data_IF_941251743393
#
_entry.id   IF_941251743393
#
_cell.length_a   1.000
_cell.length_b   1.000
_cell.length_c   1.000
_cell.angle_alpha   90.00
_cell.angle_beta   90.00
_cell.angle_gamma   90.00
#
_symmetry.space_group_name_H-M   'P 1'
#
loop_
_entity.id
_entity.type
_entity.pdbx_description
1 polymer ?
#
# COMPACT_ATOMS: atom_id res chain seq x y z
N UNK A 1 -32.68 -10.62 -32.65
CA UNK A 1 -32.96 -10.59 -31.18
C UNK A 1 -32.92 -9.57 -30.48
N UNK A 2 -33.40 -9.44 -30.18
CA UNK A 2 -32.51 -8.14 -28.55
C UNK A 2 -32.39 -9.42 -27.80
N UNK A 3 -31.35 -8.93 -27.02
CA UNK A 3 -30.41 -9.89 -26.14
C UNK A 3 -31.59 -9.96 -24.57
N UNK A 4 -31.21 -10.69 -24.09
CA UNK A 4 -32.56 -11.04 -23.02
C UNK A 4 -31.29 -10.59 -22.10
N UNK A 5 -32.21 -9.71 -20.92
CA UNK A 5 -31.72 -9.39 -19.43
C UNK A 5 -31.66 -10.19 -18.38
N UNK A 6 -30.74 -10.54 -18.04
CA UNK A 6 -31.54 -11.31 -16.14
C UNK A 6 -30.90 -9.89 -15.57
N UNK A 7 -31.82 -9.71 -14.17
CA UNK A 7 -31.18 -9.31 -12.94
C UNK A 7 -31.39 -9.92 -12.42
N UNK A 8 -30.81 -9.39 -11.20
CA UNK A 8 -30.21 -10.25 -9.98
C UNK A 8 -30.34 -8.81 -8.59
N UNK A 9 -30.84 -9.26 -7.75
CA UNK A 9 -31.52 -8.26 -6.49
C UNK A 9 -31.08 -9.05 -5.21
N UNK A 10 -30.43 -8.39 -4.18
CA UNK A 10 -30.30 -8.79 -3.06
C UNK A 10 -30.28 -7.89 -2.03
N UNK A 11 -31.02 -8.06 -0.72
CA UNK A 11 -30.11 -7.31 0.52
C UNK A 11 -28.74 -7.04 0.46
N UNK A 12 -27.79 -5.67 0.70
CA UNK A 12 -26.95 -5.87 0.65
C UNK A 12 -25.76 -6.80 1.64
N UNK A 13 -25.96 -6.69 2.70
CA UNK A 13 -25.65 -8.17 4.09
C UNK A 13 -26.25 -9.53 3.56
N UNK A 14 -26.53 -9.33 2.45
CA UNK A 14 -27.12 -10.96 2.17
C UNK A 14 -26.78 -11.47 1.27
N UNK A 15 -26.01 -12.51 0.96
CA UNK A 15 -25.66 -13.60 -0.02
C UNK A 15 -26.50 -14.35 -0.64
N UNK A 16 -27.94 -14.45 -0.83
CA UNK A 16 -29.05 -14.57 -1.39
C UNK A 16 -29.42 -13.82 -2.39
N UNK A 17 -29.33 -14.39 -3.73
CA UNK A 17 -29.64 -13.28 -4.49
C UNK A 17 -31.17 -14.00 -4.93
N UNK A 18 -32.13 -13.03 -5.46
CA UNK A 18 -33.35 -13.05 -5.85
C UNK A 18 -33.29 -13.03 -7.53
N UNK A 19 -33.19 -14.10 -8.48
CA UNK A 19 -32.79 -14.18 -10.17
C UNK A 19 -34.21 -13.61 -10.63
N UNK A 20 -34.04 -12.74 -11.73
CA UNK A 20 -34.95 -12.64 -12.90
C UNK A 20 -34.79 -13.01 -13.77
N UNK A 21 -34.48 -14.29 -14.33
CA UNK A 21 -34.19 -14.60 -15.52
C UNK A 21 -35.17 -15.55 -16.29
N UNK A 22 -35.09 -14.88 -17.53
CA UNK A 22 -36.18 -14.56 -18.38
C UNK A 22 -36.05 -16.00 -19.03
N UNK A 23 -35.13 -16.92 -19.36
CA UNK A 23 -34.69 -18.73 -19.61
C UNK A 23 -35.04 -19.35 -18.76
N UNK A 24 -35.34 -19.21 -17.24
CA UNK A 24 -35.66 -20.00 -16.05
C UNK A 24 -37.33 -20.50 -16.20
N UNK A 25 -37.66 -19.98 -17.39
CA UNK A 25 -39.05 -20.14 -17.04
C UNK A 25 -39.75 -19.41 -15.97
N UNK A 26 -39.33 -18.41 -15.46
CA UNK A 26 -39.95 -17.13 -14.77
C UNK A 26 -41.11 -16.61 -15.53
N UNK A 27 -41.92 -16.21 -15.07
CA UNK A 27 -43.33 -15.34 -15.76
C UNK A 27 -42.72 -14.25 -15.23
N UNK A 28 -41.84 -13.36 -15.18
CA UNK A 28 -41.18 -12.03 -14.82
C UNK A 28 -40.23 -11.89 -15.72
N UNK A 29 -40.25 -10.88 -16.51
CA UNK A 29 -39.27 -10.50 -17.32
C UNK A 29 -38.86 -8.51 -17.22
N UNK A 30 -37.14 -9.01 -17.68
CA UNK A 30 -36.82 -7.04 -17.47
C UNK A 30 -37.47 -6.55 -18.70
N UNK A 31 -37.82 -5.60 -18.61
CA UNK A 31 -38.49 -5.12 -19.68
C UNK A 31 -37.97 -4.04 -20.60
N UNK A 32 -36.69 -3.42 -19.20
CA UNK A 32 -35.81 -1.92 -19.28
C UNK A 32 -35.01 -2.35 -18.19
N UNK A 33 -33.89 -1.36 -18.40
CA UNK A 33 -33.00 -0.81 -17.61
C UNK A 33 -31.90 0.05 -18.05
N UNK A 34 -32.45 1.27 -16.96
CA UNK A 34 -31.70 2.76 -17.40
C UNK A 34 -31.09 2.95 -16.15
N UNK A 35 -29.83 3.03 -16.56
CA UNK A 35 -28.10 3.47 -15.13
C UNK A 35 -28.06 4.26 -16.02
N UNK A 36 -27.99 5.86 -14.76
CA UNK A 36 -27.48 6.83 -14.87
C UNK A 36 -26.12 7.02 -14.97
N UNK A 37 -25.22 7.87 -15.17
CA UNK A 37 -23.97 8.20 -14.98
C UNK A 37 -23.90 9.02 -13.64
N UNK A 38 -22.83 8.60 -13.23
CA UNK A 38 -23.24 9.75 -12.17
C UNK A 38 -22.34 10.67 -11.96
N UNK A 39 -23.15 11.69 -11.52
CA UNK A 39 -23.37 13.42 -11.64
C UNK A 39 -21.81 13.65 -10.82
N UNK A 40 -20.80 13.93 -11.72
CA UNK A 40 -19.43 14.86 -10.93
C UNK A 40 -20.10 16.17 -10.16
N UNK A 41 -19.33 15.41 -8.71
CA UNK A 41 -19.44 17.14 -7.84
C UNK A 41 -18.71 18.19 -7.98
N UNK A 42 -18.93 19.10 -8.21
CA UNK A 42 -18.15 20.59 -8.73
C UNK A 42 -18.26 21.15 -7.16
N UNK A 43 -17.04 21.74 -6.62
CA UNK A 43 -16.90 22.79 -5.56
C UNK A 43 -16.40 23.40 -6.50
N UNK A 44 -17.36 24.55 -6.48
CA UNK A 44 -16.94 25.99 -7.17
C UNK A 44 -16.99 27.22 -6.21
N UNK A 45 -16.23 27.96 -5.85
CA UNK A 45 -16.29 29.52 -5.40
C UNK A 45 -16.54 30.53 -5.94
N UNK A 46 -17.62 31.23 -6.28
CA UNK A 46 -18.19 32.88 -6.74
C UNK A 46 -17.08 33.58 -6.54
N UNK A 47 -16.15 34.80 -7.19
CA UNK A 47 -15.43 35.85 -6.96
C UNK A 47 -15.92 36.64 -7.40
N UNK A 48 -16.43 37.27 -6.04
CA UNK A 48 -17.47 38.56 -5.85
C UNK A 48 -16.43 40.04 -7.24
N UNK A 49 -15.17 39.84 -7.21
CA UNK A 49 -15.06 41.02 -7.82
C UNK A 49 -13.87 41.28 -9.55
N UNK A 50 -13.89 39.63 -10.08
CA UNK A 50 -13.47 39.14 -11.52
C UNK A 50 -14.69 38.25 -12.04
N UNK A 51 -14.78 38.24 -13.05
CA UNK A 51 -15.70 37.69 -14.29
C UNK A 51 -15.01 36.35 -14.15
N UNK A 52 -15.77 35.13 -13.19
CA UNK A 52 -15.27 33.69 -13.58
C UNK A 52 -15.52 33.06 -11.83
N UNK A 53 -15.25 31.90 -11.40
CA UNK A 53 -15.54 30.54 -10.51
C UNK A 53 -14.21 30.41 -10.64
N UNK A 54 -13.89 29.88 -9.53
CA UNK A 54 -12.46 29.19 -8.77
C UNK A 54 -13.36 27.90 -8.54
N UNK A 55 -12.66 27.24 -9.64
CA UNK A 55 -13.34 25.71 -10.08
C UNK A 55 -12.00 24.90 -8.89
N UNK A 56 -12.70 24.28 -7.43
CA UNK A 56 -12.12 23.41 -6.71
C UNK A 56 -12.25 22.13 -7.06
N UNK A 57 -12.44 21.26 -7.82
CA UNK A 57 -13.20 20.33 -7.97
C UNK A 57 -12.19 19.13 -8.50
N UNK A 58 -11.41 19.36 -8.85
CA UNK A 58 -9.88 18.51 -9.17
C UNK A 58 -8.96 18.60 -7.62
N UNK A 59 -8.99 19.25 -7.26
CA UNK A 59 -7.98 19.51 -5.52
C UNK A 59 -7.91 18.37 -5.11
N UNK A 60 -9.03 17.53 -4.73
CA UNK A 60 -8.99 17.09 -3.76
C UNK A 60 -8.94 15.13 -4.52
N UNK A 61 -9.59 15.14 -5.84
CA UNK A 61 -9.70 14.12 -6.91
C UNK A 61 -11.28 14.29 -7.37
N UNK A 62 -11.78 14.00 -8.12
CA UNK A 62 -13.02 13.48 -8.51
C UNK A 62 -14.09 13.13 -7.53
N UNK A 63 -14.72 13.94 -6.83
CA UNK A 63 -16.54 13.40 -6.58
C UNK A 63 -17.70 12.79 -7.02
N UNK A 64 -18.01 12.29 -6.98
CA UNK A 64 -18.93 12.12 -7.86
C UNK A 64 -20.71 11.94 -6.73
N UNK A 65 -21.82 11.87 -7.06
CA UNK A 65 -22.93 12.07 -6.81
C UNK A 65 -23.61 10.58 -7.15
N UNK A 66 -24.72 10.29 -6.01
CA UNK A 66 -25.10 9.05 -6.61
C UNK A 66 -25.48 8.71 -7.84
N UNK A 67 -26.33 7.76 -8.04
CA UNK A 67 -27.01 7.66 -9.58
C UNK A 67 -27.96 6.81 -9.40
N UNK A 68 -28.62 7.30 -10.40
CA UNK A 68 -30.53 6.93 -10.70
C UNK A 68 -30.10 5.61 -11.57
N UNK A 69 -30.88 4.21 -10.80
CA UNK A 69 -30.99 3.12 -11.45
C UNK A 69 -32.59 2.57 -11.62
N UNK A 70 -33.18 2.52 -13.02
CA UNK A 70 -34.61 2.11 -13.02
C UNK A 70 -34.87 1.21 -13.82
N UNK A 71 -35.18 -0.19 -13.21
CA UNK A 71 -35.50 -1.43 -13.79
C UNK A 71 -37.17 -1.41 -13.59
N UNK A 72 -37.56 -1.43 -15.17
CA UNK A 72 -38.86 -1.93 -15.17
C UNK A 72 -39.36 -3.97 -15.67
N UNK A 73 -39.75 -4.15 -14.62
CA UNK A 73 -40.53 -5.40 -14.51
C UNK A 73 -41.68 -5.92 -15.29
N UNK A 74 -41.93 -6.92 -15.96
CA UNK A 74 -43.18 -6.89 -16.51
C UNK A 74 -43.94 -8.24 -15.73
N UNK A 75 -44.70 -8.92 -15.21
CA UNK A 75 -45.13 -9.81 -15.35
C UNK A 75 -46.51 -10.51 -16.02
N UNK A 76 -46.02 -11.57 -16.78
CA UNK A 76 -46.64 -12.25 -18.18
C UNK A 76 -47.73 -12.89 -17.06
N UNK A 77 -49.13 -12.83 -17.91
CA UNK A 77 -50.24 -14.11 -17.39
C UNK A 77 -49.98 -15.38 -16.92
N UNK A 78 -50.42 -15.32 -15.87
CA UNK A 78 -50.44 -17.31 -15.39
C UNK A 78 -49.26 -16.75 -14.31
N UNK A 79 -48.41 -15.69 -14.28
CA UNK A 79 -47.46 -15.65 -13.10
C UNK A 79 -48.11 -15.51 -11.72
N UNK A 80 -47.28 -16.77 -10.95
CA UNK A 80 -47.47 -16.18 -9.66
C UNK A 80 -46.38 -15.92 -8.85
N UNK A 81 -45.92 -15.04 -9.21
CA UNK A 81 -44.90 -14.01 -8.81
C UNK A 81 -45.36 -13.06 -7.68
N UNK A 82 -45.31 -12.64 -6.48
CA UNK A 82 -45.52 -11.93 -5.68
C UNK A 82 -44.85 -10.47 -5.64
N UNK A 83 -45.38 -9.50 -6.37
CA UNK A 83 -44.57 -8.20 -6.12
C UNK A 83 -44.65 -7.46 -4.67
N UNK A 84 -45.73 -7.98 -4.19
CA UNK A 84 -45.93 -7.18 -2.68
C UNK A 84 -45.18 -7.84 -1.39
N UNK A 85 -44.77 -9.26 -1.59
CA UNK A 85 -43.71 -9.82 -1.33
C UNK A 85 -42.24 -9.23 -1.57
N UNK A 86 -42.20 -9.37 -2.89
CA UNK A 86 -41.17 -8.37 -3.39
C UNK A 86 -40.64 -7.12 -2.55
N UNK A 87 -41.86 -6.50 -2.78
CA UNK A 87 -42.22 -4.55 -2.21
C UNK A 87 -41.86 -4.68 -0.83
N UNK A 88 -42.20 -5.90 0.11
CA UNK A 88 -42.69 -5.76 2.03
C UNK A 88 -40.78 -6.10 1.83
N UNK A 89 -39.75 -6.56 0.99
CA UNK A 89 -38.85 -7.48 1.36
C UNK A 89 -37.96 -5.95 0.61
N UNK A 90 -37.58 -5.40 0.16
CA UNK A 90 -36.79 -4.49 -0.67
C UNK A 90 -37.03 -3.07 -0.60
N UNK A 91 -38.17 -2.61 -0.46
CA UNK A 91 -38.43 -0.96 -0.31
C UNK A 91 -37.88 -0.40 1.06
N UNK A 92 -37.54 0.57 0.74
CA UNK A 92 -36.54 1.73 1.67
C UNK A 92 -35.47 0.78 2.24
N UNK A 93 -35.00 -0.24 1.89
CA UNK A 93 -33.78 -0.85 2.00
C UNK A 93 -32.59 -0.84 1.48
N UNK A 94 -31.21 -1.08 2.13
CA UNK A 94 -30.38 -1.34 1.10
C UNK A 94 -29.72 -2.50 0.43
N UNK A 95 -29.98 -2.14 -0.84
CA UNK A 95 -29.85 -3.71 -1.49
C UNK A 95 -28.58 -3.66 -2.62
N UNK A 96 -28.15 -4.71 -3.11
CA UNK A 96 -27.60 -4.82 -4.05
C UNK A 96 -27.85 -5.60 -5.47
N UNK A 97 -27.51 -5.00 -6.64
CA UNK A 97 -28.06 -5.49 -7.79
C UNK A 97 -27.19 -5.60 -9.06
N UNK A 98 -27.19 -6.59 -9.81
CA UNK A 98 -26.33 -6.72 -11.17
C UNK A 98 -26.98 -7.35 -12.38
N UNK A 99 -27.05 -6.55 -13.54
CA UNK A 99 -27.24 -7.07 -14.91
C UNK A 99 -26.50 -7.83 -15.16
N UNK A 100 -26.44 -8.78 -16.24
CA UNK A 100 -25.93 -9.92 -17.09
C UNK A 100 -26.75 -10.05 -17.89
N UNK A 101 -25.87 -10.12 -19.38
CA UNK A 101 -26.87 -10.88 -20.32
C UNK A 101 -26.82 -12.53 -20.41
N UNK A 102 -27.92 -12.83 -20.87
CA UNK A 102 -28.33 -14.24 -20.88
C UNK A 102 -26.93 -15.37 -21.19
N UNK A 103 -26.03 -14.66 -21.82
CA UNK A 103 -25.13 -15.46 -22.36
C UNK A 103 -23.73 -15.25 -21.70
N UNK A 104 -23.71 -14.81 -20.50
CA UNK A 104 -22.56 -14.76 -19.54
C UNK A 104 -23.04 -15.57 -17.87
N UNK A 105 -21.75 -15.93 -17.95
CA UNK A 105 -21.82 -16.74 -17.06
C UNK A 105 -21.85 -16.59 -15.75
N UNK A 106 -21.21 -14.65 -15.14
CA UNK A 106 -20.75 -14.23 -14.26
C UNK A 106 -20.38 -12.87 -14.20
N UNK A 107 -21.65 -12.45 -13.72
CA UNK A 107 -21.23 -10.67 -13.43
C UNK A 107 -20.56 -10.87 -12.25
N UNK A 108 -19.43 -9.80 -12.62
CA UNK A 108 -18.48 -9.25 -12.27
C UNK A 108 -18.48 -7.96 -11.06
N UNK A 109 -18.98 -7.08 -11.12
CA UNK A 109 -19.69 -6.49 -10.37
C UNK A 109 -21.28 -5.70 -9.83
N UNK A 110 -21.34 -5.71 -9.14
CA UNK A 110 -22.72 -5.11 -8.54
C UNK A 110 -22.78 -3.28 -8.62
N UNK A 111 -23.75 -2.87 -8.61
CA UNK A 111 -24.48 -1.67 -8.08
C UNK A 111 -24.85 -1.71 -6.73
N UNK A 112 -24.70 -0.88 -5.88
CA UNK A 112 -25.57 -1.25 -4.61
C UNK A 112 -26.02 0.68 -4.02
N UNK A 113 -27.15 0.33 -3.23
CA UNK A 113 -27.42 1.66 -3.04
C UNK A 113 -29.38 1.62 -2.26
N UNK A 114 -30.16 2.35 -2.12
CA UNK A 114 -30.96 2.20 -1.43
C UNK A 114 -32.32 1.96 -2.22
N UNK A 115 -33.42 0.82 -2.74
CA UNK A 115 -34.25 0.80 -3.52
C UNK A 115 -35.14 1.94 -2.50
N UNK A 116 -35.71 3.20 -3.20
CA UNK A 116 -36.62 3.88 -3.09
C UNK A 116 -37.87 4.13 -3.44
N UNK A 117 -37.89 3.53 -4.30
CA UNK A 117 -39.31 3.70 -5.01
C UNK A 117 -39.69 1.99 -5.44
N UNK A 118 -41.07 1.86 -5.70
CA UNK A 118 -41.48 0.28 -6.56
C UNK A 118 -42.85 1.28 -7.19
N UNK A 119 -42.89 1.69 -8.27
CA UNK A 119 -43.91 1.88 -8.75
C UNK A 119 -44.99 1.26 -9.69
N UNK A 120 -46.17 0.76 -9.54
CA UNK A 120 -46.88 0.01 -10.41
C UNK A 120 -47.80 0.51 -11.12
N UNK A 121 -47.78 -0.25 -12.65
CA UNK A 121 -48.61 -0.24 -14.02
C UNK A 121 -49.29 -0.99 -14.44
N UNK A 122 -50.42 -1.19 -14.42
CA UNK A 122 -51.59 -1.85 -14.47
C UNK A 122 -51.98 -1.99 -15.77
N UNK A 123 -51.85 -2.83 -16.84
CA UNK A 123 -52.51 -2.96 -18.09
C UNK A 123 -53.73 -4.18 -18.11
N UNK A 124 -54.41 -3.89 -19.08
CA UNK A 124 -55.24 -4.98 -19.18
C UNK A 124 -54.80 -6.43 -19.43
N UNK A 125 -53.82 -6.87 -19.94
CA UNK A 125 -52.76 -8.01 -20.23
C UNK A 125 -51.32 -8.17 -18.66
N UNK A 126 -51.50 -7.28 -18.62
CA UNK A 126 -50.08 -7.28 -17.75
C UNK A 126 -50.16 -5.93 -16.45
N UNK A 127 -49.14 -6.70 -15.13
CA UNK A 127 -48.67 -5.84 -14.73
C UNK A 127 -47.01 -5.57 -14.83
N UNK A 128 -46.70 -3.90 -14.64
CA UNK A 128 -45.90 -3.97 -14.67
C UNK A 128 -45.20 -2.83 -13.60
N UNK A 129 -43.95 -3.62 -13.11
CA UNK A 129 -43.28 -2.77 -11.94
C UNK A 129 -42.02 -2.07 -11.89
N UNK A 130 -41.79 -0.93 -11.82
CA UNK A 130 -40.87 -0.08 -12.09
C UNK A 130 -40.48 0.28 -10.28
N UNK A 131 -38.53 -0.42 -10.51
CA UNK A 131 -37.62 -0.47 -9.04
C UNK A 131 -37.38 0.88 -9.48
N UNK A 132 -36.91 1.82 -8.35
CA UNK A 132 -35.92 3.23 -8.81
C UNK A 132 -35.07 2.80 -7.13
N UNK A 133 -33.84 2.59 -7.67
CA UNK A 133 -32.63 2.48 -6.81
C UNK A 133 -31.99 3.87 -6.69
N UNK A 134 -31.72 4.82 -5.98
CA UNK A 134 -30.15 5.54 -5.53
C UNK A 134 -29.02 5.13 -5.28
N UNK A 135 -28.48 4.44 -6.25
CA UNK A 135 -27.43 3.59 -6.14
C UNK A 135 -26.29 4.58 -5.59
N UNK A 136 -24.92 4.14 -5.32
CA UNK A 136 -23.73 4.19 -5.07
C UNK A 136 -23.03 4.64 -6.14
N UNK A 137 -22.29 5.75 -6.71
CA UNK A 137 -21.76 6.04 -7.83
C UNK A 137 -20.51 4.89 -8.76
N UNK A 138 -20.09 4.23 -7.98
CA UNK A 138 -19.37 3.22 -7.51
C UNK A 138 -20.09 1.47 -7.62
N UNK A 139 -19.31 0.77 -8.84
CA UNK A 139 -19.94 -0.62 -8.23
C UNK A 139 -18.95 -1.20 -7.30
N UNK A 140 -19.19 -1.83 -6.91
CA UNK A 140 -18.15 -3.20 -5.97
C UNK A 140 -17.85 -4.44 -6.89
N UNK A 141 -16.67 -5.28 -6.85
CA UNK A 141 -16.46 -6.42 -7.18
C UNK A 141 -17.50 -7.72 -6.56
N UNK A 142 -17.71 -8.48 -7.23
CA UNK A 142 -18.28 -9.82 -6.54
C UNK A 142 -17.08 -10.71 -6.34
N UNK A 143 -16.36 -10.38 -6.24
CA UNK A 143 -15.01 -11.09 -5.93
C UNK A 143 -14.73 -10.65 -4.22
N UNK A 144 -14.17 -11.41 -3.75
CA UNK A 144 -13.44 -11.34 -2.55
C UNK A 144 -12.53 -10.19 -2.06
N UNK A 145 -12.37 -9.44 -1.25
CA UNK A 145 -11.25 -8.05 -1.40
C UNK A 145 -10.13 -8.42 -1.63
N UNK A 146 -9.28 -7.44 -2.20
CA UNK A 146 -7.75 -7.85 -2.91
C UNK A 146 -6.98 -7.44 -1.39
N UNK A 147 -6.11 -8.66 -1.53
CA UNK A 147 -4.93 -8.59 -0.54
C UNK A 147 -3.73 -8.55 -0.98
N UNK A 148 -2.66 -7.80 -0.91
CA UNK A 148 -1.73 -7.56 -1.34
C UNK A 148 -0.60 -7.53 -0.38
N UNK A 149 0.82 -7.85 -0.74
CA UNK A 149 1.42 -7.91 0.24
C UNK A 149 2.71 -6.73 0.15
N UNK A 150 2.89 -5.87 1.20
CA UNK A 150 3.70 -4.87 0.47
C UNK A 150 4.89 -5.28 1.56
N UNK A 151 6.22 -4.78 1.60
CA UNK A 151 7.62 -4.87 1.58
C UNK A 151 7.64 -4.09 2.82
N UNK A 152 7.98 -4.14 4.17
CA UNK A 152 8.14 -3.05 4.77
C UNK A 152 9.72 -3.75 4.99
N UNK A 153 10.49 -2.15 4.21
CA UNK A 153 11.94 -1.97 3.93
C UNK A 153 12.59 -1.35 5.58
N UNK A 154 13.77 -2.18 6.25
CA UNK A 154 13.94 -1.87 7.59
C UNK A 154 14.41 -0.51 6.90
N UNK A 155 14.30 0.65 7.56
CA UNK A 155 14.62 1.55 8.15
C UNK A 155 15.88 2.50 8.57
N UNK A 156 15.68 1.42 10.49
CA UNK A 156 16.64 1.72 11.16
C UNK A 156 18.24 1.53 10.98
N UNK A 157 19.21 1.98 11.79
CA UNK A 157 20.36 1.60 11.58
C UNK A 157 21.02 0.56 11.88
N UNK A 158 21.32 -0.31 10.95
CA UNK A 158 21.96 -1.46 10.90
C UNK A 158 23.05 -2.16 11.26
N UNK A 159 23.63 -1.11 11.76
CA UNK A 159 24.86 -1.33 12.67
C UNK A 159 24.76 -2.63 13.88
N UNK A 160 25.50 -3.50 14.27
CA UNK A 160 25.38 -4.03 14.82
C UNK A 160 25.23 -3.71 15.92
N UNK A 161 24.68 -4.21 17.32
CA UNK A 161 24.27 -4.03 18.98
C UNK A 161 25.71 -4.09 19.70
N UNK A 162 25.94 -3.40 20.24
CA UNK A 162 27.11 -3.42 21.04
C UNK A 162 27.52 -4.78 21.92
N UNK A 163 26.47 -4.97 22.42
CA UNK A 163 26.61 -6.43 22.92
C UNK A 163 26.34 -7.64 22.01
N UNK A 164 26.49 -7.70 20.54
CA UNK A 164 26.53 -8.72 19.63
C UNK A 164 27.70 -8.56 18.89
N UNK A 165 28.12 -7.46 18.42
CA UNK A 165 29.14 -7.15 17.69
C UNK A 165 30.79 -8.19 17.15
N UNK A 166 30.72 -8.68 16.39
CA UNK A 166 31.60 -9.20 15.99
C UNK A 166 32.76 -8.24 15.54
N UNK A 167 33.60 -8.26 16.09
CA UNK A 167 34.94 -7.99 16.16
C UNK A 167 36.44 -8.42 15.65
N UNK A 168 37.42 -8.13 14.83
CA UNK A 168 38.56 -9.08 14.88
C UNK A 168 39.39 -7.89 14.75
N UNK A 169 40.80 -7.66 15.31
CA UNK A 169 41.92 -6.72 15.21
C UNK A 169 42.81 -7.11 14.45
N UNK A 170 43.58 -6.45 13.63
CA UNK A 170 45.18 -6.92 13.34
C UNK A 170 45.92 -5.83 12.90
N UNK A 171 47.26 -5.80 13.37
CA UNK A 171 48.22 -4.76 13.31
C UNK A 171 49.20 -5.13 12.72
N UNK A 172 49.86 -4.16 12.25
CA UNK A 172 51.08 -4.79 11.38
C UNK A 172 52.37 -4.86 12.96
N UNK A 173 52.49 -4.38 13.90
CA UNK A 173 53.50 -4.50 15.38
C UNK A 173 52.20 -4.30 16.14
N UNK A 174 52.35 -4.86 17.62
CA UNK A 174 51.84 -4.84 19.11
C UNK A 174 50.50 -5.27 18.46
N UNK A 175 49.47 -4.57 19.68
CA UNK A 175 48.22 -4.87 20.09
C UNK A 175 47.87 -3.59 20.23
N UNK A 176 46.32 -4.06 19.34
CA UNK A 176 45.67 -2.74 19.04
C UNK A 176 44.28 -2.56 20.35
N UNK A 177 44.56 -1.49 20.66
CA UNK A 177 43.24 -1.20 21.41
C UNK A 177 41.69 -0.49 21.04
N UNK A 178 40.94 -0.85 21.36
CA UNK A 178 39.80 -0.41 20.62
C UNK A 178 38.36 -0.38 21.50
N UNK A 179 37.45 0.86 21.58
CA UNK A 179 36.26 0.53 21.95
C UNK A 179 35.59 0.71 20.63
N UNK A 180 34.00 0.01 20.83
CA UNK A 180 32.86 0.31 20.32
C UNK A 180 31.70 0.41 20.89
N UNK A 181 31.08 2.19 21.20
CA UNK A 181 29.98 1.92 21.77
C UNK A 181 28.53 2.91 21.11
N UNK A 182 27.53 3.28 21.82
CA UNK A 182 26.97 3.50 21.37
C UNK A 182 26.79 5.15 20.97
N UNK A 183 27.00 5.60 19.93
CA UNK A 183 26.38 7.00 20.20
C UNK A 183 25.02 8.00 20.98
N UNK A 184 25.31 9.13 21.20
CA UNK A 184 24.11 9.95 21.68
C UNK A 184 22.99 10.02 20.39
N UNK A 185 23.08 9.99 19.72
CA UNK A 185 22.56 9.97 18.22
C UNK A 185 21.84 8.84 17.13
N UNK A 186 21.95 7.67 18.19
CA UNK A 186 21.28 6.66 17.21
C UNK A 186 22.66 5.97 16.24
N UNK A 187 23.76 6.90 16.10
CA UNK A 187 24.85 6.15 15.53
C UNK A 187 25.50 5.11 16.47
N UNK A 188 26.68 4.92 15.92
CA UNK A 188 27.93 3.75 16.62
C UNK A 188 29.20 4.72 16.57
N UNK A 189 30.02 4.53 17.60
CA UNK A 189 31.76 5.28 17.66
C UNK A 189 32.34 4.10 18.01
N UNK A 190 33.66 4.44 16.86
CA UNK A 190 34.80 3.67 16.61
C UNK A 190 36.11 4.07 17.81
N UNK A 191 36.54 3.74 18.89
CA UNK A 191 37.77 4.34 18.88
C UNK A 191 38.66 3.67 18.90
N UNK A 192 39.97 3.32 18.07
CA UNK A 192 40.89 2.81 17.72
C UNK A 192 42.19 3.50 18.28
N UNK A 193 43.05 3.05 19.08
CA UNK A 193 44.54 3.02 19.46
C UNK A 193 45.68 2.30 18.96
N UNK A 194 46.20 2.57 18.06
CA UNK A 194 47.39 1.55 17.34
C UNK A 194 49.09 2.49 18.09
N UNK A 195 49.48 1.62 19.56
CA UNK A 195 51.04 2.18 20.13
C UNK A 195 51.77 2.30 18.75
N UNK A 196 52.59 3.48 18.41
CA UNK A 196 53.80 3.64 17.34
C UNK A 196 53.88 5.44 17.40
N UNK A 197 54.44 5.63 16.48
CA UNK A 197 55.11 7.12 16.20
C UNK A 197 55.55 7.24 14.65
N UNK A 198 55.64 8.53 14.42
CA UNK A 198 56.08 9.16 13.02
C UNK A 198 57.32 8.53 12.66
N UNK A 199 58.35 7.93 13.65
CA UNK A 199 59.45 7.19 13.08
C UNK A 199 59.50 6.02 12.87
N UNK A 200 58.55 5.38 13.37
CA UNK A 200 57.88 3.81 13.36
C UNK A 200 56.53 4.11 12.81
N UNK A 201 56.49 3.95 12.03
CA UNK A 201 54.82 3.90 11.46
C UNK A 201 54.35 2.73 11.47
N UNK A 202 52.82 2.64 12.11
CA UNK A 202 51.99 0.96 12.05
C UNK A 202 51.16 1.46 11.52
N UNK A 203 50.57 0.08 10.64
CA UNK A 203 49.31 0.08 10.45
C UNK A 203 48.78 -0.92 11.02
N UNK A 204 47.14 -0.41 11.29
CA UNK A 204 46.70 -1.61 11.69
C UNK A 204 45.37 -2.10 11.03
N UNK A 205 44.16 -2.52 10.89
CA UNK A 205 42.89 -2.95 10.66
C UNK A 205 41.74 -3.32 11.65
N UNK A 206 41.23 -2.95 12.16
CA UNK A 206 39.47 -3.31 12.83
C UNK A 206 38.70 -3.62 11.68
N UNK A 207 37.99 -5.07 12.29
CA UNK A 207 37.18 -5.58 11.44
C UNK A 207 35.62 -5.41 11.84
N UNK A 208 34.89 -5.24 12.01
CA UNK A 208 33.76 -5.02 12.14
C UNK A 208 32.60 -5.79 11.42
N UNK A 209 32.23 -7.14 11.40
CA UNK A 209 31.00 -8.26 10.97
C UNK A 209 29.62 -7.28 10.79
N UNK A 210 29.08 -7.09 9.85
CA UNK A 210 27.00 -7.25 9.83
C UNK A 210 26.53 -7.79 9.32
N UNK A 211 25.89 -8.30 9.81
CA UNK A 211 24.88 -9.57 9.40
C UNK A 211 23.16 -8.66 9.07
N UNK A 212 22.65 -9.66 8.64
CA UNK A 212 21.44 -9.21 8.02
C UNK A 212 20.96 -8.68 7.04
N UNK A 213 21.46 -8.09 6.21
CA UNK A 213 21.57 -6.97 4.60
C UNK A 213 20.22 -7.94 3.97
N UNK A 214 20.08 -7.59 2.70
CA UNK A 214 19.34 -8.28 1.83
C UNK A 214 20.37 -8.13 0.70
N UNK A 215 20.64 -9.12 -0.22
CA UNK A 215 21.72 -9.15 -1.40
C UNK A 215 20.81 -8.77 -2.26
N UNK A 216 21.83 -7.68 -3.30
CA UNK A 216 21.54 -7.16 -4.37
C UNK A 216 20.95 -5.75 -4.31
N UNK A 217 20.98 -4.96 -2.98
CA UNK A 217 20.36 -3.79 -2.34
C UNK A 217 21.09 -2.87 -2.34
N UNK A 218 21.35 -1.40 -2.46
CA UNK A 218 21.89 -0.54 -2.04
C UNK A 218 21.96 0.11 -0.52
N UNK A 219 22.86 0.07 0.06
CA UNK A 219 23.28 0.63 1.18
C UNK A 219 23.76 1.72 1.15
N UNK A 220 23.73 2.67 2.47
CA UNK A 220 24.41 3.92 2.36
C UNK A 220 25.52 3.86 3.89
N UNK A 221 26.55 3.62 4.11
CA UNK A 221 27.21 3.78 5.48
C UNK A 221 27.73 5.83 5.27
N UNK A 222 27.27 6.45 6.95
CA UNK A 222 27.68 7.67 6.93
C UNK A 222 28.06 7.81 8.35
N UNK A 223 29.25 8.73 8.29
CA UNK A 223 29.74 8.59 9.34
C UNK A 223 30.44 10.32 9.53
N UNK A 224 31.23 10.54 10.43
CA UNK A 224 31.77 11.58 10.82
C UNK A 224 33.29 11.30 9.99
N UNK A 225 34.03 12.51 9.83
CA UNK A 225 35.03 12.08 9.07
C UNK A 225 35.81 12.02 10.42
N UNK A 226 36.73 10.92 9.96
CA UNK A 226 37.77 10.37 11.21
C UNK A 226 38.99 11.58 11.52
N UNK A 227 39.75 11.47 12.82
CA UNK A 227 40.20 11.60 12.93
C UNK A 227 41.55 11.05 12.76
N UNK A 228 42.57 11.67 12.63
CA UNK A 228 43.65 11.37 11.28
C UNK A 228 43.32 10.77 10.14
N UNK A 229 44.22 10.00 9.65
CA UNK A 229 44.63 9.17 8.33
C UNK A 229 43.58 7.97 8.21
N UNK A 230 42.55 7.97 9.04
CA UNK A 230 42.01 6.75 9.31
C UNK A 230 41.02 6.89 7.61
N UNK A 231 40.65 5.64 7.35
CA UNK A 231 39.75 5.08 6.80
C UNK A 231 38.73 3.82 6.97
N UNK A 232 37.45 4.21 5.91
CA UNK A 232 36.83 2.54 6.12
C UNK A 232 36.85 2.05 5.09
N UNK A 233 36.91 0.81 4.46
CA UNK A 233 36.56 -0.36 3.47
C UNK A 233 36.02 -1.41 3.53
N UNK A 234 34.96 -1.11 2.90
CA UNK A 234 33.21 -2.17 2.96
C UNK A 234 34.28 -3.32 2.09
N UNK A 235 34.19 -4.15 2.68
CA UNK A 235 34.06 -5.63 1.69
C UNK A 235 33.28 -6.90 2.26
N UNK A 236 32.46 -7.48 0.67
CA UNK A 236 31.54 -7.99 0.65
C UNK A 236 31.81 -9.80 1.27
N UNK A 237 30.86 -10.29 2.15
CA UNK A 237 30.78 -11.66 2.69
C UNK A 237 31.35 -11.96 4.00
N UNK A 238 32.90 -11.40 3.98
CA UNK A 238 34.51 -11.50 4.35
C UNK A 238 35.38 -10.63 4.74
N UNK A 239 36.45 -10.58 5.49
CA UNK A 239 37.47 -9.56 6.07
C UNK A 239 38.08 -10.26 4.36
N UNK A 240 37.90 -11.09 3.88
CA UNK A 240 39.28 -11.18 2.63
C UNK A 240 38.18 -11.28 1.41
N UNK A 241 37.19 -10.94 1.54
CA UNK A 241 35.87 -10.62 0.18
C UNK A 241 36.07 -9.76 -0.76
N UNK A 242 35.37 -9.32 -1.59
CA UNK A 242 35.35 -8.52 -2.41
C UNK A 242 35.47 -6.76 -2.61
N UNK A 243 36.27 -6.33 -2.62
CA UNK A 243 36.04 -4.85 -2.27
C UNK A 243 34.99 -4.08 -2.57
N UNK A 244 33.79 -3.31 -1.84
CA UNK A 244 32.62 -2.75 -2.15
C UNK A 244 33.41 -1.36 -2.42
N UNK A 245 33.65 -0.75 -1.78
CA UNK A 245 34.35 0.34 -0.96
C UNK A 245 35.42 0.18 -0.56
N UNK A 246 36.39 1.64 -0.51
CA UNK A 246 37.90 1.53 -0.05
C UNK A 246 37.82 3.31 -0.19
N UNK A 247 38.72 3.42 0.93
CA UNK A 247 38.96 4.54 1.51
C UNK A 247 38.36 5.84 1.56
N UNK A 248 37.16 5.26 2.20
CA UNK A 248 35.74 6.25 2.56
C UNK A 248 36.76 7.08 4.42
N UNK A 249 36.23 8.49 3.75
CA UNK A 249 36.25 9.27 5.23
C UNK A 249 34.77 9.73 5.61
N UNK A 250 34.08 9.74 4.95
CA UNK A 250 32.30 10.28 5.35
C UNK A 250 31.37 9.11 5.33
N UNK A 251 30.72 9.27 4.00
CA UNK A 251 29.70 8.88 3.70
C UNK A 251 29.97 8.05 2.04
N UNK A 252 29.69 6.96 1.87
CA UNK A 252 29.37 5.89 0.79
C UNK A 252 28.58 5.15 0.69
N UNK A 253 27.85 5.01 -1.07
CA UNK A 253 26.40 4.18 -1.25
C UNK A 253 27.48 2.66 -1.80
N UNK A 254 26.96 1.67 -1.50
CA UNK A 254 27.41 0.60 -2.16
C UNK A 254 26.46 -0.52 -2.11
N UNK A 255 26.59 -1.83 -2.77
CA UNK A 255 25.60 -2.64 -3.10
C UNK A 255 26.30 -3.80 -2.65
N UNK A 256 25.31 -4.66 -2.39
CA UNK A 256 26.47 -6.38 -1.60
C UNK A 256 25.69 -7.06 -2.12
N UNK A 257 26.08 -8.47 -2.44
CA UNK A 257 25.82 -9.40 -2.96
C UNK A 257 25.63 -10.43 -2.15
N UNK A 258 25.54 -10.24 -1.24
CA UNK A 258 25.62 -11.22 0.19
C UNK A 258 24.64 -10.54 1.53
N UNK A 259 24.28 -11.55 2.14
CA UNK A 259 23.61 -10.84 3.64
C UNK A 259 24.45 -10.59 4.60
N UNK A 260 25.79 -10.48 4.22
CA UNK A 260 26.87 -9.80 5.15
C UNK A 260 27.95 -9.22 4.36
N UNK A 261 28.35 -8.20 5.46
CA UNK A 261 29.57 -7.45 4.97
C UNK A 261 30.75 -7.21 6.23
N UNK A 262 31.75 -6.95 5.91
CA UNK A 262 32.84 -6.44 6.86
C UNK A 262 33.09 -4.57 6.43
N UNK A 263 33.20 -4.18 7.74
CA UNK A 263 33.79 -3.24 8.00
C UNK A 263 35.27 -2.90 8.37
N UNK A 264 36.00 -2.52 7.54
CA UNK A 264 37.37 -2.59 7.87
C UNK A 264 37.58 -1.56 8.28
N UNK A 265 38.08 -0.88 9.40
CA UNK A 265 38.87 0.24 9.81
C UNK A 265 40.03 0.14 9.81
N UNK A 266 40.67 1.07 8.37
CA UNK A 266 42.01 1.06 8.66
C UNK A 266 42.47 2.35 9.28
N UNK A 267 43.38 2.17 9.95
CA UNK A 267 44.29 2.97 11.14
C UNK A 267 45.80 3.48 10.55
N UNK A 268 46.11 4.54 10.74
CA UNK A 268 47.72 4.02 11.03
C UNK A 268 48.02 4.81 12.97
N UNK A 269 49.23 4.54 13.17
CA UNK A 269 49.59 4.88 14.75
C UNK A 269 48.49 6.23 15.50
N UNK A 270 49.08 5.98 16.22
CA UNK A 270 47.66 7.27 17.34
C UNK A 270 46.31 7.17 17.85
N UNK A 271 45.63 7.68 17.96
CA UNK A 271 44.08 7.39 18.28
C UNK A 271 43.46 8.28 17.16
N UNK A 272 42.65 7.34 16.74
CA UNK A 272 42.02 7.12 15.59
C UNK A 272 40.52 7.50 15.95
N UNK A 273 39.72 8.06 15.56
CA UNK A 273 37.90 8.07 16.26
C UNK A 273 37.04 8.06 15.14
N UNK A 274 36.14 7.33 14.88
CA UNK A 274 34.74 7.60 13.82
C UNK A 274 33.56 7.61 14.28
N UNK A 275 32.97 8.44 14.42
CA UNK A 275 32.36 9.21 15.44
C UNK A 275 30.89 9.04 14.63
N UNK A 276 29.80 8.53 15.29
CA UNK A 276 28.48 8.41 14.32
C UNK A 276 28.10 7.87 13.28
N UNK A 277 28.62 6.74 13.53
CA UNK A 277 28.44 5.33 12.47
C UNK A 277 27.50 4.68 12.11
N UNK A 278 26.29 5.38 10.96
CA UNK A 278 25.11 4.56 10.60
C UNK A 278 25.53 3.77 9.07
N UNK A 279 24.35 2.96 9.45
CA UNK A 279 24.29 1.88 7.70
C UNK A 279 22.74 1.70 7.50
N UNK A 280 22.53 2.39 6.54
CA UNK A 280 21.04 2.30 6.64
C UNK A 280 20.34 1.74 4.67
N UNK A 281 19.65 1.14 4.74
CA UNK A 281 18.99 0.47 3.50
C UNK A 281 18.64 2.22 3.05
N UNK A 282 19.11 2.13 1.60
CA UNK A 282 19.44 3.07 0.47
C UNK A 282 18.56 2.89 -0.52
N UNK A 283 18.16 1.42 -0.77
CA UNK A 283 17.09 0.63 -2.06
C UNK A 283 16.07 0.06 -1.60
N UNK A 284 14.98 1.43 -1.55
CA UNK A 284 13.83 0.38 -0.76
C UNK A 284 12.72 0.09 -1.85
N UNK A 285 12.38 -1.32 -1.95
CA UNK A 285 11.45 -1.91 -2.68
C UNK A 285 9.97 -1.59 -2.62
N UNK A 286 9.52 -0.65 -3.75
CA UNK A 286 8.37 -0.53 -4.00
C UNK A 286 7.32 -1.44 -4.41
N UNK A 287 5.79 -1.64 -4.16
CA UNK A 287 4.94 -2.69 -4.65
C UNK A 287 4.04 -1.49 -5.39
N UNK A 288 3.74 -2.32 -6.71
CA UNK A 288 2.37 -1.24 -7.44
C UNK A 288 1.07 -2.49 -7.09
N UNK A 289 0.33 -0.86 -6.89
CA UNK A 289 -1.47 -1.56 -6.43
C UNK A 289 -1.54 -1.16 -7.55
N UNK A 290 -3.06 -2.12 -7.50
CA UNK A 290 -3.57 -2.13 -8.86
C UNK A 290 -5.13 -1.52 -8.05
N UNK A 291 -5.49 -0.59 -7.95
CA UNK A 291 -6.93 -0.43 -7.68
C UNK A 291 -8.23 -0.16 -8.40
N UNK A 292 -9.46 0.21 -8.23
CA UNK A 292 -10.52 0.63 -9.13
C UNK A 292 -10.28 2.25 -9.45
N UNK A 293 -11.56 3.01 -9.93
CA UNK A 293 -11.73 4.11 -10.09
C UNK A 293 -12.04 4.88 -8.49
N UNK A 294 -12.05 4.42 -7.46
CA UNK A 294 -12.51 5.22 -6.32
C UNK A 294 -11.13 5.10 -5.45
N UNK A 295 -11.09 6.17 -4.83
CA UNK A 295 -9.95 6.28 -3.70
C UNK A 295 -10.18 5.49 -2.91
N UNK A 296 -9.46 4.88 -1.97
CA UNK A 296 -9.44 3.67 -1.12
C UNK A 296 -8.71 3.66 0.33
N UNK A 297 -9.57 3.29 1.46
CA UNK A 297 -9.02 3.63 2.58
C UNK A 297 -8.69 2.13 3.03
N UNK A 298 -7.56 1.45 2.36
CA UNK A 298 -7.78 -0.32 3.29
C UNK A 298 -7.09 -0.60 4.41
N UNK A 299 -7.59 -1.67 4.89
CA UNK A 299 -7.43 -2.04 5.72
C UNK A 299 -6.24 -2.90 5.68
N UNK A 300 -5.70 -3.19 7.04
CA UNK A 300 -4.36 -4.14 6.75
C UNK A 300 -4.36 -5.02 8.52
N UNK A 301 -3.75 -6.47 8.65
CA UNK A 301 -3.42 -6.87 9.74
C UNK A 301 -2.41 -5.83 10.96
N UNK A 302 -2.84 -6.32 12.37
CA UNK A 302 -2.11 -5.53 12.81
C UNK A 302 -0.67 -5.50 12.93
N UNK A 303 0.21 -4.46 12.74
CA UNK A 303 1.14 -4.63 13.16
C UNK A 303 1.75 -4.40 14.22
N UNK A 304 3.36 -5.28 14.26
CA UNK A 304 4.23 -4.97 15.30
C UNK A 304 5.18 -3.82 15.51
N UNK A 305 5.26 -2.89 14.58
CA UNK A 305 6.33 -1.91 14.46
C UNK A 305 5.34 -1.42 14.05
N UNK A 306 5.52 0.72 14.17
CA UNK A 306 5.67 1.29 13.34
C UNK A 306 6.01 1.42 11.94
N UNK A 307 5.00 1.72 10.87
CA UNK A 307 5.40 1.90 9.96
C UNK A 307 5.13 3.29 8.97
N UNK A 308 5.52 3.51 8.36
CA UNK A 308 6.12 5.01 7.21
C UNK A 308 5.23 4.27 6.04
N UNK A 309 4.23 4.41 5.85
CA UNK A 309 3.71 4.26 4.20
C UNK A 309 4.07 5.48 3.18
N UNK A 310 4.74 5.49 1.88
CA UNK A 310 4.85 6.64 1.14
C UNK A 310 4.11 5.67 -0.24
N UNK A 311 2.47 7.03 -0.47
CA UNK A 311 2.05 6.74 -1.56
C UNK A 311 2.50 8.24 -2.48
N UNK A 312 3.12 8.25 -3.83
CA UNK A 312 2.76 9.14 -4.56
C UNK A 312 3.69 10.02 -3.90
N UNK A 313 4.90 10.01 -3.36
CA UNK A 313 4.97 11.56 -2.08
C UNK A 313 4.53 11.83 -0.89
N UNK A 314 3.20 11.29 -0.96
CA UNK A 314 2.87 11.57 0.77
C UNK A 314 2.93 10.74 1.57
N UNK A 315 3.71 11.09 2.27
CA UNK A 315 3.61 9.74 4.02
C UNK A 315 3.03 10.00 5.09
N UNK A 316 2.27 8.59 5.42
CA UNK A 316 1.49 8.66 6.22
C UNK A 316 2.01 7.60 7.28
N UNK A 317 1.98 7.94 8.85
CA UNK A 317 2.09 6.46 9.52
C UNK A 317 1.35 5.90 9.95
N UNK A 318 1.03 4.41 9.77
CA UNK A 318 0.64 2.98 10.35
C UNK A 318 1.00 2.63 12.01
N UNK A 319 -0.24 3.19 13.12
CA UNK A 319 1.00 2.96 14.40
C UNK A 319 0.98 0.95 14.80
N UNK A 320 1.86 1.10 15.54
CA UNK A 320 1.16 -0.69 15.94
C UNK A 320 0.74 -0.96 16.64
N UNK A 321 -0.45 -2.40 16.35
CA UNK A 321 -1.29 -2.47 16.78
C UNK A 321 -3.04 -1.95 16.23
N UNK A 322 -2.50 -1.01 14.86
CA UNK A 322 -3.58 -0.85 14.30
C UNK A 322 -3.94 -1.47 13.18
N UNK A 323 -5.37 -1.62 12.62
CA UNK A 323 -5.02 -2.01 11.38
C UNK A 323 -6.47 -1.06 10.45
N UNK A 324 -6.29 -0.09 10.73
CA UNK A 324 -6.65 0.82 9.77
C UNK A 324 -5.94 2.51 9.89
N UNK A 325 -6.18 3.24 8.94
CA UNK A 325 -5.96 4.40 9.07
C UNK A 325 -6.19 5.53 7.96
N UNK A 326 -7.62 6.34 8.51
CA UNK A 326 -8.39 7.15 7.42
C UNK A 326 -7.48 8.20 6.91
N UNK A 327 -6.58 8.17 6.88
CA UNK A 327 -5.56 9.30 6.10
C UNK A 327 -4.52 8.58 5.23
N UNK A 328 -4.66 7.04 5.96
CA UNK A 328 -3.65 5.89 4.55
C UNK A 328 -4.82 5.53 3.48
N UNK A 329 -4.64 6.27 2.26
CA UNK A 329 -5.43 6.08 0.88
C UNK A 329 -4.58 5.82 -0.22
N UNK A 330 -5.05 5.01 -1.40
CA UNK A 330 -4.93 3.98 -2.25
C UNK A 330 -5.77 5.20 -3.60
N UNK A 331 -4.80 6.12 -4.38
CA UNK A 331 -5.49 6.73 -5.36
C UNK A 331 -6.46 5.66 -6.32
N UNK A 332 -7.29 6.79 -6.67
CA UNK A 332 -7.62 5.78 -8.20
C UNK A 332 -6.75 5.03 -9.18
N UNK A 333 -6.93 4.06 -9.77
CA UNK A 333 -5.86 3.53 -10.97
C UNK A 333 -4.85 3.10 -10.38
N UNK A 334 -4.40 2.75 -9.14
CA UNK A 334 -3.55 2.37 -8.88
C UNK A 334 -1.87 3.01 -8.37
N UNK A 335 -1.34 2.94 -7.67
CA UNK A 335 -0.10 3.55 -7.19
C UNK A 335 1.02 2.72 -6.95
N UNK A 336 2.54 3.07 -6.74
CA UNK A 336 3.46 2.78 -6.40
C UNK A 336 3.20 3.07 -4.46
N UNK A 337 3.23 1.64 -3.82
CA UNK A 337 3.80 2.28 -2.37
C UNK A 337 4.78 1.99 -1.84
N UNK A 338 6.02 2.19 -1.00
CA UNK A 338 6.64 1.85 -0.40
C UNK A 338 6.26 2.10 0.93
N UNK A 339 6.98 1.32 2.07
CA UNK A 339 6.73 0.75 3.31
C UNK A 339 7.98 0.82 3.50
N UNK A 340 8.30 1.70 5.41
CA UNK A 340 9.26 1.45 5.60
C UNK A 340 9.36 1.30 7.32
N UNK A 341 9.77 0.63 8.38
CA UNK A 341 10.00 0.28 9.48
C UNK A 341 10.89 0.26 10.21
N UNK A 342 11.30 0.22 11.58
CA UNK A 342 12.23 -0.14 11.97
C UNK A 342 13.05 -1.18 11.72
N UNK A 343 12.21 -2.77 11.10
CA UNK A 343 12.75 -3.77 10.97
C UNK A 343 11.98 -4.12 9.78
N UNK A 344 12.53 -4.86 9.00
CA UNK A 344 11.92 -5.65 7.70
C UNK A 344 10.69 -6.83 7.99
N UNK A 345 9.47 -6.46 6.81
CA UNK A 345 8.42 -7.26 7.21
C UNK A 345 7.53 -7.27 6.03
N UNK A 346 6.36 -7.70 6.34
CA UNK A 346 5.36 -7.59 5.27
C UNK A 346 3.91 -6.56 5.82
N UNK A 347 3.75 -5.74 5.18
CA UNK A 347 2.35 -5.19 5.13
C UNK A 347 1.45 -5.75 4.65
N UNK A 348 0.48 -6.55 4.75
CA UNK A 348 -0.31 -7.47 4.21
C UNK A 348 -2.08 -6.02 4.38
N UNK A 349 -2.08 -5.20 2.95
CA UNK A 349 -3.24 -4.99 3.13
C UNK A 349 -4.36 -5.03 2.23
N UNK A 350 -5.93 -4.64 2.44
CA UNK A 350 -7.24 -5.44 2.02
C UNK A 350 -7.69 -4.25 1.55
N UNK A 351 -8.20 -4.40 0.50
CA UNK A 351 -9.24 -3.27 -0.25
C UNK A 351 -10.33 -3.58 -0.93
N UNK A 352 -11.17 -3.26 -1.13
CA UNK A 352 -11.76 -3.58 -2.09
C UNK A 352 -11.95 -2.55 -3.68
N UNK A 353 -12.28 -3.14 -5.11
CA UNK A 353 -12.05 -2.55 -5.84
C UNK A 353 -13.21 -1.87 -6.50
N UNK A 354 -13.60 -0.73 -6.45
CA UNK A 354 -14.60 -0.16 -6.39
C UNK A 354 -14.40 0.48 -8.42
N UNK A 355 -15.34 0.49 -9.20
CA UNK A 355 -15.41 0.56 -10.17
C UNK A 355 -16.30 1.48 -11.01
N UNK A 356 -16.38 2.55 -11.51
CA UNK A 356 -17.38 4.07 -12.04
C UNK A 356 -18.45 3.08 -12.97
#
# INVERSE_FOLDING_TARGET
MGKLLMFQIALLESDTWDVIDPNSGSTVAVVSAKIDNPVVKTDTVDINTNDGVLDFSDAQGLHYGNRNIEVTLRKTSGSTYDFDAFRRKYLGRMVKCMFEEVTQTTGQYYYYGRLIDITDDYKSDFRTVTLTIDANPFRRSTFAPVTTNVTINASGNLMPATSSATIETVASIGTMQYSYVDDKYLGKDVVIYLPGSTALPRTGTLYLTVNGLTANKKYKLAFAAPTNAGNITIRDASKTGTILRAGIRDASEFTTASSTIVLCFNVIYGNTQFNNISLFLSDFTSTHLINGDKIQTPTYEALTQDVVVNVNGKQTTLYAGSTSNPYFTIPSGGCDITATGEAAGILKLSYEQEML
#
